data_IF_608427983135
#
_entry.id   IF_608427983135
#
_cell.length_a   1.000
_cell.length_b   1.000
_cell.length_c   1.000
_cell.angle_alpha   90.00
_cell.angle_beta   90.00
_cell.angle_gamma   90.00
#
_symmetry.space_group_name_H-M   'P 1'
#
loop_
_entity.id
_entity.type
_entity.pdbx_description
1 polymer ?
#
# COMPACT_ATOMS: atom_id res chain seq x y z
N UNK A 1 -26.62 -6.87 -0.75
CA UNK A 1 -26.69 -5.47 -0.16
C UNK A 1 -24.67 -5.16 -0.72
N UNK A 2 -24.80 -4.17 -1.03
CA UNK A 2 -22.68 -3.69 -0.97
C UNK A 2 -22.15 -3.90 0.00
N UNK A 3 -20.90 -4.81 0.17
CA UNK A 3 -20.31 -4.95 1.48
C UNK A 3 -19.95 -3.57 2.29
N UNK A 4 -21.17 -3.50 2.79
CA UNK A 4 -20.59 -2.25 3.21
C UNK A 4 -20.61 -2.55 4.87
N UNK A 5 -19.34 -2.28 5.43
CA UNK A 5 -18.82 -2.27 6.98
C UNK A 5 -20.18 -2.26 8.09
N UNK A 6 -20.67 -3.45 8.40
CA UNK A 6 -21.76 -3.45 9.49
C UNK A 6 -21.10 -4.01 10.85
N UNK A 7 -20.69 -3.47 12.31
CA UNK A 7 -19.70 -4.01 12.84
C UNK A 7 -21.26 -4.89 14.06
N UNK A 8 -22.47 -4.40 13.53
CA UNK A 8 -23.06 -4.72 14.61
C UNK A 8 -24.33 -5.81 14.04
N UNK A 9 -24.30 -6.51 13.46
CA UNK A 9 -25.27 -7.94 13.18
C UNK A 9 -24.43 -8.94 13.36
N UNK A 10 -24.46 -9.91 13.38
CA UNK A 10 -23.94 -11.41 13.67
C UNK A 10 -23.45 -12.40 12.54
N UNK A 11 -24.42 -12.16 11.54
CA UNK A 11 -23.89 -12.76 9.90
C UNK A 11 -22.79 -12.50 9.17
N UNK A 12 -22.27 -10.68 9.88
CA UNK A 12 -21.40 -10.02 9.27
C UNK A 12 -19.87 -10.72 9.61
N UNK A 13 -18.64 -10.39 8.99
CA UNK A 13 -17.13 -11.19 9.49
C UNK A 13 -16.84 -10.42 10.76
N UNK A 14 -16.48 -10.77 11.48
CA UNK A 14 -16.00 -10.12 12.77
C UNK A 14 -14.74 -9.71 12.53
N UNK A 15 -13.77 -9.44 11.34
CA UNK A 15 -13.45 -8.34 10.76
C UNK A 15 -14.19 -6.94 10.93
N UNK A 16 -14.93 -6.52 10.21
CA UNK A 16 -16.05 -5.76 10.19
C UNK A 16 -15.93 -5.06 11.57
N UNK A 17 -16.33 -5.68 12.65
CA UNK A 17 -16.29 -5.56 13.73
C UNK A 17 -14.92 -4.84 14.28
N UNK A 18 -13.63 -5.31 14.11
CA UNK A 18 -12.24 -4.85 14.04
C UNK A 18 -11.97 -3.24 13.29
N UNK A 19 -12.74 -3.45 11.98
CA UNK A 19 -12.13 -2.12 12.09
C UNK A 19 -13.18 -1.13 12.26
N UNK A 20 -13.78 -1.10 13.09
CA UNK A 20 -14.57 -0.09 13.79
C UNK A 20 -13.68 1.49 14.20
N UNK A 21 -13.23 1.56 14.96
CA UNK A 21 -11.84 2.38 15.29
C UNK A 21 -11.29 3.15 13.84
N UNK A 22 -10.96 2.02 12.63
CA UNK A 22 -10.32 3.05 11.78
C UNK A 22 -11.12 3.80 10.83
N UNK A 23 -12.18 2.73 10.80
CA UNK A 23 -13.64 3.84 10.12
C UNK A 23 -13.94 4.84 11.01
N UNK A 24 -13.73 5.07 11.70
CA UNK A 24 -14.14 6.26 12.94
C UNK A 24 -13.39 7.52 12.23
N UNK A 25 -11.46 7.03 12.66
CA UNK A 25 -10.58 7.83 12.13
C UNK A 25 -10.67 8.39 10.68
N UNK A 26 -10.62 7.21 9.64
CA UNK A 26 -10.30 7.81 8.46
C UNK A 26 -12.03 8.76 7.90
N UNK A 27 -12.99 8.93 8.85
CA UNK A 27 -14.40 9.73 8.27
C UNK A 27 -14.23 10.71 9.32
N UNK A 28 -13.51 10.75 10.41
CA UNK A 28 -13.48 11.99 10.95
C UNK A 28 -14.53 11.94 12.19
N UNK A 29 -14.85 11.01 12.76
CA UNK A 29 -16.05 10.36 13.61
C UNK A 29 -15.16 10.12 14.74
N UNK A 30 -16.01 10.95 15.77
CA UNK A 30 -15.05 10.82 17.15
C UNK A 30 -15.89 10.28 18.14
N UNK A 31 -16.55 8.54 17.63
CA UNK A 31 -17.06 7.69 18.37
C UNK A 31 -18.38 7.51 17.73
N UNK A 32 -19.24 6.47 18.44
CA UNK A 32 -19.37 5.40 17.74
C UNK A 32 -20.89 5.19 18.88
N UNK A 33 -22.45 5.70 18.60
CA UNK A 33 -23.45 6.05 19.40
C UNK A 33 -24.02 4.19 19.05
N UNK A 34 -24.49 3.55 20.00
CA UNK A 34 -25.39 1.91 19.35
C UNK A 34 -26.34 2.21 20.48
N UNK A 35 -27.59 2.01 19.88
CA UNK A 35 -28.75 1.95 20.59
C UNK A 35 -29.23 0.74 21.75
N UNK A 36 -28.61 -0.16 20.83
CA UNK A 36 -29.13 -1.75 22.06
C UNK A 36 -28.50 -2.48 22.52
N UNK A 37 -27.88 -2.62 23.53
CA UNK A 37 -26.56 -3.56 24.16
C UNK A 37 -26.45 -4.90 24.57
N UNK A 38 -28.06 -5.09 25.09
CA UNK A 38 -28.87 -5.63 25.98
C UNK A 38 -30.00 -6.16 26.01
N UNK A 39 -30.56 -6.06 24.49
CA UNK A 39 -32.57 -6.64 24.42
C UNK A 39 -32.51 -7.71 24.40
N UNK A 40 -32.54 -8.61 25.52
CA UNK A 40 -33.08 -9.75 25.75
C UNK A 40 -34.52 -10.13 26.06
N UNK A 41 -35.23 -9.38 25.29
CA UNK A 41 -36.91 -9.65 25.45
C UNK A 41 -37.10 -11.06 24.56
N UNK A 42 -35.85 -11.70 24.06
CA UNK A 42 -36.36 -12.76 23.53
C UNK A 42 -34.70 -13.56 23.87
N UNK A 43 -34.97 -14.66 24.08
CA UNK A 43 -33.76 -15.50 24.43
C UNK A 43 -32.48 -15.31 23.31
N UNK A 44 -31.30 -14.62 23.31
CA UNK A 44 -30.36 -14.44 22.34
C UNK A 44 -29.57 -15.65 22.10
N UNK A 45 -29.64 -16.72 23.23
CA UNK A 45 -28.81 -17.73 22.87
C UNK A 45 -28.91 -18.52 21.98
N UNK A 46 -30.80 -18.59 21.23
CA UNK A 46 -31.62 -19.60 20.45
C UNK A 46 -32.14 -19.17 19.56
N UNK A 47 -32.67 -18.06 19.75
CA UNK A 47 -33.25 -17.03 19.08
C UNK A 47 -32.54 -15.80 18.74
N UNK A 48 -31.53 -14.97 18.12
CA UNK A 48 -30.28 -13.80 18.19
C UNK A 48 -31.36 -13.09 17.08
N UNK A 49 -32.45 -13.61 16.56
CA UNK A 49 -33.16 -12.66 14.77
C UNK A 49 -34.26 -11.72 15.65
N UNK A 50 -33.47 -10.70 16.17
CA UNK A 50 -34.76 -9.56 17.03
C UNK A 50 -35.36 -8.79 16.16
N UNK A 51 -34.60 -8.06 15.39
CA UNK A 51 -34.85 -6.98 14.32
C UNK A 51 -34.56 -7.01 12.49
N UNK A 52 -34.94 -8.19 12.44
CA UNK A 52 -35.27 -8.52 10.77
C UNK A 52 -33.48 -9.21 10.71
N UNK A 53 -32.91 -8.97 11.54
CA UNK A 53 -31.32 -9.63 11.28
C UNK A 53 -31.00 -10.01 12.41
N UNK A 54 -30.20 -10.87 12.58
CA UNK A 54 -29.64 -11.41 13.91
C UNK A 54 -28.38 -10.76 14.35
N UNK A 55 -28.67 -10.17 16.11
CA UNK A 55 -27.55 -9.74 16.86
C UNK A 55 -27.99 -8.35 16.74
N UNK A 56 -29.03 -7.44 16.33
CA UNK A 56 -29.43 -5.66 15.80
C UNK A 56 -29.38 -5.13 16.84
N UNK A 57 -29.96 -5.87 18.13
CA UNK A 57 -30.08 -5.48 19.41
C UNK A 57 -29.60 -5.65 20.81
N UNK A 58 -28.60 -6.53 20.29
CA UNK A 58 -27.42 -6.91 21.76
C UNK A 58 -26.54 -7.25 20.90
N UNK A 59 -25.30 -6.90 21.89
CA UNK A 59 -24.14 -7.39 21.95
C UNK A 59 -23.45 -7.79 23.42
N UNK A 60 -24.62 -7.66 24.28
CA UNK A 60 -24.34 -9.14 25.28
C UNK A 60 -25.49 -9.66 25.28
N UNK A 61 -24.88 -11.10 25.84
CA UNK A 61 -25.48 -11.93 26.31
C UNK A 61 -25.77 -12.19 27.89
N UNK A 62 -27.16 -12.46 27.87
CA UNK A 62 -27.46 -13.11 29.35
C UNK A 62 -26.37 -14.18 29.98
N UNK A 63 -26.38 -13.83 31.09
CA UNK A 63 -25.46 -15.11 32.02
C UNK A 63 -25.67 -16.43 31.82
N UNK A 64 -27.45 -16.71 31.60
CA UNK A 64 -28.01 -17.82 31.68
C UNK A 64 -28.63 -17.98 30.37
N UNK A 65 -27.86 -19.27 29.40
CA UNK A 65 -28.49 -19.84 28.26
C UNK A 65 -29.83 -19.91 28.29
N UNK A 66 -30.41 -20.04 29.30
CA UNK A 66 -31.97 -20.04 28.99
C UNK A 66 -32.56 -18.64 29.15
N UNK A 67 -32.20 -17.47 29.28
CA UNK A 67 -32.84 -16.43 29.87
C UNK A 67 -33.13 -16.08 30.73
N UNK A 68 -32.81 -16.93 31.54
CA UNK A 68 -33.89 -16.65 32.89
C UNK A 68 -32.78 -15.74 34.19
N UNK A 69 -33.11 -15.37 35.03
CA UNK A 69 -32.47 -14.38 35.75
C UNK A 69 -31.68 -15.42 36.85
N UNK A 70 -30.02 -14.89 36.89
CA UNK A 70 -29.28 -15.90 37.91
C UNK A 70 -28.80 -15.18 39.42
N UNK A 71 -28.98 -15.65 40.30
CA UNK A 71 -29.08 -15.47 41.41
C UNK A 71 -27.95 -14.17 41.62
N UNK A 72 -28.10 -13.41 42.70
CA UNK A 72 -26.53 -12.42 43.14
C UNK A 72 -25.77 -12.66 42.84
N UNK A 73 -24.54 -12.58 42.46
CA UNK A 73 -23.41 -13.07 42.51
C UNK A 73 -22.55 -13.92 41.92
N UNK A 74 -23.58 -15.14 41.18
CA UNK A 74 -23.23 -16.84 41.11
C UNK A 74 -22.43 -16.82 39.77
N UNK A 75 -22.08 -15.20 39.12
CA UNK A 75 -21.39 -15.73 38.30
C UNK A 75 -20.07 -14.05 38.02
N UNK A 76 -20.43 -13.80 39.29
CA UNK A 76 -19.15 -12.27 39.56
C UNK A 76 -19.97 -11.14 39.09
N UNK A 77 -21.21 -10.93 38.52
CA UNK A 77 -21.82 -10.06 38.00
C UNK A 77 -21.70 -9.19 37.00
N UNK A 78 -20.95 -10.18 36.15
CA UNK A 78 -20.40 -10.34 34.91
C UNK A 78 -21.67 -10.61 33.81
N UNK A 79 -21.75 -9.92 32.40
CA UNK A 79 -22.18 -10.09 31.62
C UNK A 79 -21.90 -11.09 30.42
N UNK A 80 -22.08 -11.44 29.88
CA UNK A 80 -21.32 -12.54 28.57
C UNK A 80 -21.07 -11.56 27.21
N UNK A 81 -19.57 -11.12 27.06
CA UNK A 81 -19.53 -10.51 26.32
C UNK A 81 -19.55 -11.51 24.37
N UNK A 82 -20.19 -10.30 23.72
CA UNK A 82 -20.31 -10.91 22.19
C UNK A 82 -18.74 -10.68 21.97
N UNK A 83 -18.23 -12.20 20.58
CA UNK A 83 -17.01 -11.76 19.85
C UNK A 83 -17.18 -10.20 19.15
N UNK A 84 -18.37 -10.14 18.79
CA UNK A 84 -17.99 -8.84 17.87
C UNK A 84 -18.13 -7.27 18.66
N UNK A 85 -18.46 -7.53 19.95
CA UNK A 85 -18.27 -6.63 21.02
C UNK A 85 -16.55 -6.55 21.54
N UNK A 86 -16.37 -7.39 22.16
CA UNK A 86 -14.63 -7.77 22.27
C UNK A 86 -13.83 -6.95 20.90
N UNK A 87 -14.24 -7.45 19.73
CA UNK A 87 -13.74 -6.94 18.39
C UNK A 87 -13.77 -5.07 18.00
N UNK A 88 -14.85 -4.94 18.52
CA UNK A 88 -15.29 -3.38 18.47
C UNK A 88 -13.71 -2.92 19.61
N UNK A 89 -14.35 -3.31 20.66
CA UNK A 89 -13.61 -2.81 21.89
C UNK A 89 -12.14 -2.41 21.64
N UNK A 90 -11.26 -3.22 21.07
CA UNK A 90 -9.91 -3.98 20.61
C UNK A 90 -9.93 -2.52 19.77
N UNK A 91 -11.13 -2.45 18.64
CA UNK A 91 -10.81 -1.50 17.86
C UNK A 91 -11.11 0.05 18.32
N UNK A 92 -11.61 0.10 19.23
CA UNK A 92 -11.59 1.66 19.83
C UNK A 92 -10.01 1.76 20.60
N UNK A 93 -9.03 0.67 20.86
CA UNK A 93 -8.12 1.07 21.51
C UNK A 93 -7.27 1.78 20.13
N UNK A 94 -7.72 0.88 18.81
CA UNK A 94 -6.74 1.44 17.80
C UNK A 94 -6.94 3.08 17.54
N UNK A 95 -7.93 3.47 17.85
CA UNK A 95 -8.43 4.58 17.39
C UNK A 95 -7.50 5.50 18.35
N UNK A 96 -7.59 4.83 20.11
CA UNK A 96 -6.54 5.58 20.89
C UNK A 96 -5.34 6.11 20.59
N UNK A 97 -5.03 4.92 20.10
CA UNK A 97 -3.40 4.97 19.30
C UNK A 97 -3.26 5.49 18.55
N UNK A 98 -3.96 6.12 17.32
CA UNK A 98 -3.99 6.61 16.52
C UNK A 98 -4.70 8.80 17.09
N UNK A 99 -5.29 8.51 17.98
CA UNK A 99 -5.35 9.60 18.74
C UNK A 99 -4.19 10.19 19.16
N UNK A 100 -3.15 9.40 20.19
CA UNK A 100 -2.07 9.51 20.70
C UNK A 100 -0.97 10.25 19.84
N UNK A 101 -1.08 9.60 18.81
CA UNK A 101 0.27 9.68 17.16
C UNK A 101 -0.39 10.71 16.99
N UNK A 102 -1.76 11.39 16.72
CA UNK A 102 -1.56 12.87 16.16
C UNK A 102 -2.06 13.35 17.52
N UNK A 103 -2.00 13.52 18.25
CA UNK A 103 -1.79 14.67 19.18
C UNK A 103 -3.05 15.19 19.51
N UNK A 104 -4.26 14.50 19.31
CA UNK A 104 -5.97 14.82 19.19
C UNK A 104 -6.68 13.75 18.44
N UNK A 105 -7.81 14.72 18.66
CA UNK A 105 -8.85 13.54 17.65
C UNK A 105 -8.93 14.44 16.33
N UNK A 106 -9.57 13.48 15.41
CA UNK A 106 -9.26 13.86 13.86
C UNK A 106 -9.94 14.79 13.86
N UNK A 107 -10.04 15.61 12.68
CA UNK A 107 -10.88 17.12 11.89
C UNK A 107 -10.56 17.24 10.71
N UNK A 108 -11.67 17.41 9.96
CA UNK A 108 -12.25 17.36 8.78
C UNK A 108 -11.07 18.55 8.32
N UNK A 109 -10.24 18.17 6.95
CA UNK A 109 -9.85 18.81 6.40
C UNK A 109 -8.43 19.17 6.61
N UNK A 110 -8.26 18.53 8.46
CA UNK A 110 -6.86 18.37 9.21
C UNK A 110 -6.18 16.98 8.68
N UNK A 111 -4.87 17.32 8.02
CA UNK A 111 -4.30 16.05 7.78
C UNK A 111 -3.27 16.01 9.21
N UNK A 112 -3.00 14.93 9.26
CA UNK A 112 -2.10 14.14 10.38
C UNK A 112 -1.22 12.78 10.53
N UNK A 113 -0.72 12.95 11.46
CA UNK A 113 0.73 12.07 11.22
C UNK A 113 -0.02 10.53 11.28
N UNK A 114 -1.55 9.88 11.40
CA UNK A 114 -2.00 8.62 12.03
C UNK A 114 -2.86 8.43 10.47
N UNK A 115 -2.59 9.45 9.85
CA UNK A 115 -3.79 9.39 8.62
C UNK A 115 -3.11 8.33 7.80
N UNK A 116 -1.92 8.54 7.51
CA UNK A 116 -1.08 7.88 6.20
C UNK A 116 -1.67 6.10 6.98
N UNK A 117 -1.41 5.79 7.93
CA UNK A 117 -1.76 4.28 8.40
C UNK A 117 -3.02 3.75 8.48
N UNK A 118 -4.03 4.72 8.86
CA UNK A 118 -5.40 4.56 8.75
C UNK A 118 -5.57 4.48 7.19
N UNK A 119 -5.49 4.64 6.10
CA UNK A 119 -5.37 4.84 4.93
C UNK A 119 -5.09 3.60 4.31
N UNK A 120 -3.55 2.72 5.05
CA UNK A 120 -3.49 1.37 4.72
C UNK A 120 -4.10 0.21 5.41
N UNK A 121 -5.50 0.81 5.97
CA UNK A 121 -5.81 -0.43 6.29
C UNK A 121 -7.67 -0.11 5.40
N UNK A 122 -8.29 1.45 5.59
CA UNK A 122 -9.35 1.85 5.09
C UNK A 122 -9.07 2.58 3.97
N UNK A 123 -9.45 2.21 2.46
CA UNK A 123 -9.32 2.84 1.14
C UNK A 123 -10.92 3.48 1.38
N UNK A 124 -11.76 2.99 1.69
CA UNK A 124 -13.27 3.86 1.41
C UNK A 124 -14.22 2.86 2.06
N UNK A 125 -15.77 3.15 2.05
CA UNK A 125 -16.66 2.62 2.70
C UNK A 125 -16.88 1.31 2.31
N UNK A 126 -16.34 0.43 1.04
CA UNK A 126 -16.98 -0.85 0.75
C UNK A 126 -15.35 -1.39 0.77
N UNK A 127 -14.19 -0.52 0.39
CA UNK A 127 -12.96 -1.11 0.31
C UNK A 127 -11.97 -1.11 1.71
N UNK A 128 -11.34 -2.28 2.12
CA UNK A 128 -10.56 -1.79 3.25
C UNK A 128 -9.67 -3.59 3.57
N UNK A 129 -8.35 -3.44 3.89
CA UNK A 129 -7.78 -4.02 4.40
C UNK A 129 -8.04 -5.15 5.16
N UNK A 130 -8.29 -6.29 4.97
CA UNK A 130 -8.77 -7.83 6.15
C UNK A 130 -7.37 -8.51 6.10
N UNK A 131 -6.23 -8.63 6.22
CA UNK A 131 -5.26 -8.95 6.49
C UNK A 131 -5.14 -8.72 8.10
N UNK A 132 -5.21 -9.80 9.15
CA UNK A 132 -4.80 -9.58 10.18
C UNK A 132 -3.52 -9.93 10.89
N UNK A 133 -2.77 -10.32 10.69
CA UNK A 133 -1.17 -10.15 10.62
C UNK A 133 -1.12 -8.70 10.14
N UNK A 134 -1.01 -7.86 9.43
CA UNK A 134 -0.58 -6.78 9.26
C UNK A 134 -1.54 -5.68 9.38
N UNK A 135 -2.61 -5.56 10.17
CA UNK A 135 -4.11 -5.29 11.41
C UNK A 135 -2.57 -4.83 12.90
N UNK A 136 -2.66 -6.05 12.94
CA UNK A 136 -2.31 -6.79 14.26
C UNK A 136 -0.47 -6.18 14.32
N UNK A 137 0.40 -6.17 13.51
CA UNK A 137 1.83 -5.57 13.18
C UNK A 137 1.81 -4.35 12.70
N UNK A 138 0.87 -3.48 12.50
CA UNK A 138 1.00 -2.19 12.23
C UNK A 138 0.42 -1.29 13.63
N UNK A 139 -0.91 -1.94 14.42
CA UNK A 139 -0.92 -2.10 15.71
C UNK A 139 0.42 -1.67 16.95
N UNK A 140 1.25 -2.60 16.45
CA UNK A 140 2.68 -3.07 17.29
C UNK A 140 3.53 -2.22 17.38
N UNK A 141 3.70 -1.65 15.68
CA UNK A 141 4.65 -0.68 15.41
C UNK A 141 3.93 0.71 15.95
N UNK A 142 2.82 0.83 16.07
CA UNK A 142 2.13 2.04 16.25
C UNK A 142 2.47 2.42 17.67
N UNK A 143 2.50 1.50 18.57
CA UNK A 143 2.45 1.03 20.00
C UNK A 143 4.29 1.40 20.62
N UNK A 144 5.14 0.68 19.76
CA UNK A 144 6.23 0.99 20.03
C UNK A 144 6.95 2.44 19.63
N UNK A 145 6.41 2.91 18.61
CA UNK A 145 6.39 4.34 18.09
C UNK A 145 6.55 5.24 19.43
N UNK A 146 5.19 4.85 19.86
CA UNK A 146 4.47 5.49 21.02
C UNK A 146 5.04 5.44 22.54
N UNK A 147 5.94 4.29 23.06
CA UNK A 147 6.12 4.09 24.10
C UNK A 147 7.76 4.56 23.97
N UNK A 148 8.53 4.80 22.35
CA UNK A 148 9.57 5.37 22.33
C UNK A 148 10.52 4.56 22.05
N UNK A 149 10.25 2.77 22.15
CA UNK A 149 11.05 2.17 21.54
C UNK A 149 11.75 1.68 20.54
N UNK A 150 11.40 2.60 19.38
CA UNK A 150 11.63 2.65 17.97
C UNK A 150 10.98 4.68 17.67
N UNK A 151 11.94 5.20 16.94
CA UNK A 151 12.27 6.57 16.58
C UNK A 151 11.29 6.81 15.15
N UNK A 152 11.36 5.86 14.42
CA UNK A 152 9.83 5.54 12.95
C UNK A 152 9.47 4.37 12.86
N UNK A 153 7.91 4.66 12.74
CA UNK A 153 7.59 3.34 12.47
C UNK A 153 7.81 2.91 10.65
N UNK A 154 8.07 2.11 10.56
CA UNK A 154 8.44 1.48 9.13
C UNK A 154 7.27 1.41 8.10
N UNK A 155 7.65 1.57 7.34
CA UNK A 155 6.10 1.58 6.15
C UNK A 155 6.83 -0.36 5.84
N UNK A 156 5.20 -0.47 5.79
CA UNK A 156 4.97 -1.54 5.93
C UNK A 156 4.28 -1.71 4.87
N UNK A 157 3.54 -3.02 4.43
CA UNK A 157 2.85 -3.53 3.46
C UNK A 157 2.06 -4.93 3.74
N UNK A 158 1.36 -4.89 3.38
CA UNK A 158 0.30 -6.23 3.68
C UNK A 158 0.74 -7.35 2.47
N UNK A 159 1.03 -8.79 3.02
CA UNK A 159 1.62 -9.63 2.61
C UNK A 159 0.88 -10.06 1.23
N UNK A 160 1.86 -10.20 -0.01
CA UNK A 160 0.81 -10.59 -1.33
C UNK A 160 0.15 -12.00 -1.41
N UNK A 161 -1.24 -11.76 -1.41
CA UNK A 161 -2.30 -12.88 -1.75
C UNK A 161 -2.03 -13.71 -2.81
N UNK A 162 -1.20 -13.31 -3.86
CA UNK A 162 -1.45 -13.88 -5.03
C UNK A 162 -0.39 -13.56 -5.87
N UNK A 163 0.53 -14.33 -6.44
CA UNK A 163 1.73 -14.40 -7.14
C UNK A 163 1.97 -13.37 -8.05
N UNK A 164 0.91 -12.94 -8.54
CA UNK A 164 0.77 -11.41 -9.66
C UNK A 164 1.15 -10.44 -8.94
N UNK A 165 0.95 -9.99 -7.61
CA UNK A 165 0.89 -9.24 -6.87
C UNK A 165 2.94 -9.21 -6.45
N UNK A 166 3.27 -10.21 -6.60
CA UNK A 166 5.01 -10.55 -6.33
C UNK A 166 5.78 -9.52 -7.26
N UNK A 167 6.71 -9.06 -7.02
CA UNK A 167 7.92 -8.31 -8.09
C UNK A 167 7.81 -6.86 -8.10
N UNK A 168 8.09 -6.34 -9.50
CA UNK A 168 7.78 -4.94 -9.62
C UNK A 168 6.91 -4.61 -10.48
N UNK A 169 6.09 -3.23 -10.32
CA UNK A 169 4.93 -3.21 -11.03
C UNK A 169 4.97 -3.72 -12.80
N UNK A 170 3.88 -3.92 -13.03
CA UNK A 170 3.88 -4.40 -14.54
C UNK A 170 2.79 -3.95 -15.08
N UNK A 171 2.45 -4.08 -16.20
CA UNK A 171 0.84 -3.92 -17.45
C UNK A 171 -0.18 -4.57 -16.90
N UNK A 172 -1.34 -4.54 -17.02
CA UNK A 172 -2.38 -5.10 -17.04
C UNK A 172 -4.00 -4.93 -17.52
N UNK A 173 -4.30 -5.48 -18.74
CA UNK A 173 -5.34 -5.17 -19.32
C UNK A 173 -6.46 -5.94 -18.99
N UNK A 174 -7.87 -5.52 -18.90
CA UNK A 174 -8.77 -6.51 -18.21
C UNK A 174 -9.88 -5.84 -19.06
N UNK A 175 -10.51 -7.10 -19.66
CA UNK A 175 -11.88 -6.61 -20.06
C UNK A 175 -13.17 -7.49 -19.48
N UNK A 176 -14.27 -6.72 -19.24
CA UNK A 176 -15.19 -7.16 -18.38
C UNK A 176 -16.01 -7.40 -19.23
N UNK A 177 -16.51 -9.26 -19.23
CA UNK A 177 -17.10 -9.66 -20.14
C UNK A 177 -17.93 -10.99 -19.45
N UNK A 178 -18.68 -11.50 -20.22
CA UNK A 178 -19.27 -13.07 -20.03
C UNK A 178 -17.50 -13.85 -20.52
N UNK A 179 -16.92 -15.05 -19.36
CA UNK A 179 -15.62 -15.30 -19.79
C UNK A 179 -15.81 -16.53 -20.82
N UNK A 180 -16.89 -17.03 -20.92
CA UNK A 180 -17.45 -18.22 -21.51
C UNK A 180 -18.68 -17.08 -23.05
N UNK A 181 -18.74 -16.18 -23.03
CA UNK A 181 -19.30 -15.52 -24.24
C UNK A 181 -18.92 -14.76 -24.78
N UNK A 182 -18.85 -13.83 -25.70
CA UNK A 182 -17.89 -13.05 -26.53
C UNK A 182 -17.81 -11.48 -25.66
N UNK A 183 -16.64 -11.42 -26.32
CA UNK A 183 -15.41 -12.23 -27.67
C UNK A 183 -14.66 -13.41 -27.36
N UNK A 184 -15.30 -13.94 -28.05
CA UNK A 184 -14.80 -15.56 -28.02
C UNK A 184 -13.19 -15.74 -28.46
N UNK A 185 -12.61 -14.92 -28.33
CA UNK A 185 -10.95 -14.70 -28.91
C UNK A 185 -10.49 -15.06 -27.54
N UNK A 186 -9.37 -16.56 -27.98
CA UNK A 186 -8.23 -16.39 -26.00
C UNK A 186 -6.81 -16.95 -26.84
N UNK A 187 -6.01 -16.34 -26.39
CA UNK A 187 -6.00 -14.67 -25.79
C UNK A 187 -7.07 -13.67 -26.32
N UNK A 188 -7.51 -12.83 -25.75
CA UNK A 188 -8.61 -11.72 -26.63
C UNK A 188 -7.07 -10.52 -26.10
N UNK A 189 -6.90 -10.40 -27.98
CA UNK A 189 -5.74 -9.01 -28.06
C UNK A 189 -6.35 -8.12 -28.75
N UNK A 190 -5.84 -6.98 -28.06
CA UNK A 190 -6.70 -5.69 -28.87
C UNK A 190 -5.43 -4.62 -28.90
N UNK A 191 -5.26 -4.04 -30.28
CA UNK A 191 -4.33 -2.85 -29.94
C UNK A 191 -2.32 -3.61 -29.50
N UNK A 192 -2.25 -4.83 -29.78
CA UNK A 192 -1.18 -5.31 -28.86
C UNK A 192 -0.90 -5.49 -27.72
N UNK A 193 -2.26 -5.53 -26.78
CA UNK A 193 -2.69 -6.14 -25.52
C UNK A 193 -3.38 -6.83 -25.17
N UNK A 194 -3.01 -8.03 -24.65
CA UNK A 194 -3.38 -9.25 -23.95
C UNK A 194 -4.37 -8.51 -22.92
N UNK A 195 -5.81 -8.56 -22.90
CA UNK A 195 -6.69 -8.22 -22.04
C UNK A 195 -7.51 -9.78 -21.60
N UNK A 196 -7.27 -9.73 -20.14
CA UNK A 196 -7.81 -10.37 -19.12
C UNK A 196 -9.42 -10.54 -19.16
N UNK A 197 -10.06 -11.97 -19.30
CA UNK A 197 -11.18 -11.87 -19.52
C UNK A 197 -12.04 -12.28 -17.90
N UNK A 198 -12.77 -11.22 -17.69
CA UNK A 198 -13.11 -10.87 -16.16
C UNK A 198 -14.73 -11.08 -16.04
N UNK A 199 -15.18 -11.94 -15.49
CA UNK A 199 -16.90 -12.47 -15.22
C UNK A 199 -17.42 -12.11 -13.97
N UNK A 200 -18.02 -12.25 -13.46
CA UNK A 200 -18.75 -12.32 -12.10
C UNK A 200 -18.35 -13.52 -11.36
N UNK A 201 -17.53 -13.62 -10.40
CA UNK A 201 -16.80 -14.71 -9.54
C UNK A 201 -17.03 -13.45 -8.51
N UNK A 202 -17.35 -14.38 -7.04
CA UNK A 202 -16.72 -14.00 -5.76
C UNK A 202 -14.98 -14.05 -5.84
N UNK A 203 -14.60 -12.99 -5.07
CA UNK A 203 -13.16 -13.19 -5.28
C UNK A 203 -12.47 -14.03 -4.24
N UNK A 204 -13.60 -14.43 -2.54
CA UNK A 204 -12.92 -15.47 -1.96
C UNK A 204 -13.32 -16.85 -2.30
N UNK A 205 -14.28 -17.03 -3.56
CA UNK A 205 -13.93 -18.67 -3.37
C UNK A 205 -12.99 -19.19 -4.81
N UNK A 206 -12.12 -18.35 -5.32
CA UNK A 206 -11.37 -18.91 -5.73
C UNK A 206 -9.95 -17.79 -5.83
N UNK A 207 -9.26 -18.17 -4.49
CA UNK A 207 -8.11 -17.24 -4.80
C UNK A 207 -7.10 -17.59 -5.28
N UNK A 208 -6.91 -18.89 -6.41
CA UNK A 208 -5.82 -18.42 -7.45
C UNK A 208 -6.02 -17.80 -8.90
N UNK A 209 -7.42 -17.04 -9.02
CA UNK A 209 -7.48 -15.89 -10.27
C UNK A 209 -6.81 -15.20 -9.54
N UNK A 210 -6.48 -14.81 -8.52
CA UNK A 210 -6.15 -13.28 -7.86
C UNK A 210 -6.96 -11.90 -8.50
N UNK A 211 -8.76 -12.40 -8.75
CA UNK A 211 -9.05 -11.36 -8.79
C UNK A 211 -10.45 -11.80 -8.64
N UNK A 212 -11.97 -10.53 -8.36
CA UNK A 212 -13.13 -10.81 -8.17
C UNK A 212 -13.54 -9.99 -7.58
N UNK A 213 -15.20 -10.80 -6.94
CA UNK A 213 -15.57 -9.17 -6.62
C UNK A 213 -16.79 -9.85 -5.59
N UNK A 214 -16.88 -8.37 -4.55
CA UNK A 214 -17.59 -8.35 -3.57
C UNK A 214 -19.17 -7.93 -3.56
N UNK A 215 -19.67 -8.22 -2.97
CA UNK A 215 -21.50 -7.98 -2.99
C UNK A 215 -22.23 -9.01 -3.75
N UNK A 216 -23.70 -8.82 -3.56
CA UNK A 216 -24.79 -9.86 -4.13
C UNK A 216 -24.48 -9.86 -5.48
N UNK A 217 -24.65 -11.26 -5.84
CA UNK A 217 -24.07 -11.68 -7.04
C UNK A 217 -25.56 -12.17 -7.90
N UNK A 218 -26.57 -11.88 -6.64
CA UNK A 218 -27.83 -12.94 -7.76
C UNK A 218 -28.23 -11.64 -8.66
N UNK A 219 -28.01 -10.52 -8.75
CA UNK A 219 -28.65 -9.76 -10.59
C UNK A 219 -27.53 -9.51 -11.33
N UNK A 220 -26.28 -9.93 -11.37
CA UNK A 220 -25.39 -9.80 -12.30
C UNK A 220 -25.76 -10.26 -13.28
N UNK A 221 -25.14 -9.34 -14.65
CA UNK A 221 -25.57 -9.86 -16.26
C UNK A 221 -24.17 -9.12 -16.98
N UNK A 222 -24.20 -9.93 -18.12
CA UNK A 222 -23.39 -9.65 -19.01
C UNK A 222 -24.27 -9.09 -20.42
N UNK A 223 -23.44 -8.61 -20.74
CA UNK A 223 -24.27 -8.13 -22.71
C UNK A 223 -22.91 -7.93 -23.72
N UNK A 224 -23.41 -8.63 -24.46
CA UNK A 224 -22.95 -8.63 -25.86
C UNK A 224 -22.79 -7.29 -26.82
N UNK A 225 -22.67 -6.60 -27.07
CA UNK A 225 -23.56 -5.39 -27.92
C UNK A 225 -23.24 -5.76 -29.78
N UNK A 226 -24.20 -5.70 -30.32
CA UNK A 226 -24.00 -6.47 -31.67
C UNK A 226 -23.19 -4.53 -32.83
N UNK A 227 -22.56 -4.16 -31.87
CA UNK A 227 -21.93 -2.78 -32.19
C UNK A 227 -21.40 -2.06 -31.18
N UNK A 228 -19.96 -1.41 -31.60
CA UNK A 228 -19.61 -0.66 -30.65
C UNK A 228 -17.87 0.04 -31.18
N UNK A 229 -17.59 0.89 -30.51
CA UNK A 229 -16.00 1.69 -31.25
C UNK A 229 -15.15 0.27 -31.34
N UNK A 230 -15.02 -0.26 -30.16
CA UNK A 230 -14.19 -1.94 -30.60
C UNK A 230 -14.99 -2.84 -29.81
N UNK A 231 -13.72 -3.83 -29.62
CA UNK A 231 -14.79 -5.43 -29.01
C UNK A 231 -14.78 -4.99 -27.29
N UNK A 232 -13.83 -4.39 -26.54
CA UNK A 232 -13.87 -3.94 -25.38
C UNK A 232 -15.17 -3.03 -24.45
N UNK A 233 -15.88 -2.24 -25.60
CA UNK A 233 -16.75 -1.02 -25.50
C UNK A 233 -18.15 -1.92 -25.72
N UNK A 234 -17.77 -3.41 -26.52
CA UNK A 234 -19.04 -3.84 -26.76
C UNK A 234 -19.53 -5.14 -25.87
N UNK A 235 -18.39 -5.66 -25.04
CA UNK A 235 -18.18 -6.10 -23.58
C UNK A 235 -18.91 -4.99 -22.76
N UNK A 236 -19.83 -5.29 -21.80
CA UNK A 236 -20.74 -4.89 -20.60
C UNK A 236 -20.56 -5.98 -19.64
N UNK A 237 -20.58 -5.69 -18.40
CA UNK A 237 -21.51 -6.31 -17.29
C UNK A 237 -22.30 -5.57 -16.28
N UNK A 238 -23.13 -5.57 -15.71
CA UNK A 238 -23.84 -4.56 -14.83
C UNK A 238 -25.02 -5.21 -13.89
N UNK A 239 -25.27 -4.93 -12.95
CA UNK A 239 -26.42 -5.36 -11.72
C UNK A 239 -27.20 -4.69 -12.45
N UNK A 240 -28.84 -5.30 -12.49
CA UNK A 240 -29.99 -5.25 -13.08
C UNK A 240 -30.63 -4.43 -12.12
N UNK A 241 -30.36 -4.56 -10.67
CA UNK A 241 -31.00 -3.96 -9.47
C UNK A 241 -30.13 -2.85 -9.31
N UNK A 242 -29.32 -2.28 -10.12
CA UNK A 242 -28.00 -0.91 -9.89
C UNK A 242 -27.12 -0.96 -8.00
N UNK A 243 -27.24 -2.45 -7.67
CA UNK A 243 -26.64 -2.75 -6.24
C UNK A 243 -24.89 -2.58 -6.32
N UNK A 244 -24.15 -1.46 -5.91
CA UNK A 244 -22.82 -1.59 -5.72
C UNK A 244 -22.27 -2.82 -5.33
N UNK A 245 -20.95 -2.63 -6.30
CA UNK A 245 -19.89 -3.80 -6.48
C UNK A 245 -18.60 -3.45 -5.59
N UNK A 246 -17.94 -3.97 -5.26
CA UNK A 246 -16.51 -4.06 -5.06
C UNK A 246 -15.66 -5.03 -5.98
N UNK A 247 -14.85 -4.60 -6.72
CA UNK A 247 -13.70 -5.54 -7.33
C UNK A 247 -12.44 -5.53 -6.85
N UNK A 248 -11.59 -6.30 -6.35
CA UNK A 248 -10.72 -6.93 -6.14
C UNK A 248 -9.76 -7.57 -7.17
N UNK A 249 -8.49 -7.08 -7.77
CA UNK A 249 -7.27 -7.61 -8.37
C UNK A 249 -5.89 -7.63 -7.91
N UNK A 250 -4.93 -8.44 -7.70
CA UNK A 250 -3.84 -8.73 -6.81
C UNK A 250 -3.13 -8.37 -8.06
N UNK A 251 -2.12 -7.16 -7.74
CA UNK A 251 -1.33 -6.58 -8.65
C UNK A 251 0.05 -6.07 -7.43
N UNK A 252 1.07 -5.88 -7.99
CA UNK A 252 2.35 -5.26 -7.06
C UNK A 252 2.18 -3.91 -7.02
N UNK A 253 2.50 -3.33 -5.22
CA UNK A 253 3.16 -2.24 -5.31
C UNK A 253 3.36 -1.09 -5.69
N UNK A 254 2.67 0.00 -6.56
CA UNK A 254 3.21 0.59 -7.30
C UNK A 254 2.54 1.98 -7.59
N UNK A 255 2.78 2.87 -8.57
CA UNK A 255 2.07 3.65 -9.35
C UNK A 255 1.55 3.59 -10.59
N UNK A 256 0.58 3.68 -10.94
CA UNK A 256 -0.34 3.29 -12.16
C UNK A 256 -1.04 4.36 -12.74
N UNK A 257 -0.51 4.86 -13.67
CA UNK A 257 -2.29 4.97 -14.77
C UNK A 257 -2.89 4.21 -15.28
N UNK A 258 -3.98 4.29 -14.39
CA UNK A 258 -5.56 3.41 -14.32
C UNK A 258 -6.50 3.71 -15.36
N UNK A 259 -7.10 3.57 -16.90
CA UNK A 259 -8.35 3.74 -17.27
C UNK A 259 -9.38 3.06 -17.50
N UNK A 260 -10.35 3.36 -16.87
CA UNK A 260 -11.75 2.73 -17.17
C UNK A 260 -12.50 3.60 -17.67
N UNK A 261 -13.18 2.28 -18.48
CA UNK A 261 -14.44 2.86 -19.27
C UNK A 261 -15.38 2.35 -19.06
N UNK A 262 -16.61 3.31 -19.07
CA UNK A 262 -18.37 2.59 -18.82
C UNK A 262 -18.94 3.26 -19.87
N UNK A 263 -20.02 2.83 -20.17
CA UNK A 263 -21.05 3.23 -20.91
C UNK A 263 -21.68 1.89 -22.11
N UNK A 264 -22.75 2.26 -23.14
CA UNK A 264 -23.46 1.40 -23.96
C UNK A 264 -23.57 1.93 -25.35
N UNK A 265 -23.04 1.44 -26.29
CA UNK A 265 -23.55 1.70 -27.39
C UNK A 265 -25.18 1.90 -28.02
N UNK A 266 -25.06 3.47 -28.00
CA UNK A 266 -27.06 3.30 -28.73
C UNK A 266 -27.52 3.51 -27.34
N UNK A 267 -27.32 3.77 -26.05
CA UNK A 267 -27.88 4.16 -24.86
C UNK A 267 -27.27 4.83 -24.18
N UNK A 268 -28.02 5.77 -23.08
CA UNK A 268 -27.24 6.90 -21.96
C UNK A 268 -28.07 6.16 -20.95
N UNK A 269 -26.93 5.96 -20.38
CA UNK A 269 -27.35 5.17 -18.92
C UNK A 269 -27.14 7.00 -17.53
N UNK A 270 -27.59 7.08 -16.90
CA UNK A 270 -27.79 8.23 -16.47
C UNK A 270 -26.51 8.91 -15.20
N UNK A 271 -26.41 7.58 -14.63
CA UNK A 271 -26.17 6.76 -12.92
C UNK A 271 -24.90 6.44 -12.84
N UNK A 272 -23.91 6.96 -14.18
CA UNK A 272 -22.26 5.83 -13.94
C UNK A 272 -21.62 6.41 -12.84
N UNK A 273 -21.48 5.45 -12.01
CA UNK A 273 -20.38 5.66 -10.79
C UNK A 273 -19.40 4.68 -10.61
N UNK A 274 -17.63 5.23 -10.40
CA UNK A 274 -16.57 4.16 -10.40
C UNK A 274 -15.79 5.06 -9.66
N UNK A 275 -15.46 4.24 -8.62
CA UNK A 275 -14.55 4.62 -7.76
C UNK A 275 -13.30 3.66 -7.31
N UNK A 276 -11.82 3.69 -7.79
CA UNK A 276 -10.99 3.35 -7.42
C UNK A 276 -9.48 3.70 -6.62
N UNK A 277 -9.02 3.16 -5.17
CA UNK A 277 -8.61 3.20 -4.34
C UNK A 277 -8.86 4.37 -3.84
N UNK A 278 -10.49 4.24 -4.09
CA UNK A 278 -11.20 5.73 -3.07
C UNK A 278 -10.96 6.97 -4.02
N UNK A 279 -10.38 7.01 -5.34
CA UNK A 279 -10.43 8.10 -6.00
C UNK A 279 -11.13 8.98 -6.65
N UNK A 280 -12.71 9.08 -6.77
CA UNK A 280 -13.22 9.00 -7.75
C UNK A 280 -12.87 9.10 -9.31
N UNK A 281 -13.45 8.25 -10.31
CA UNK A 281 -13.24 8.35 -11.87
C UNK A 281 -14.42 8.94 -12.37
N UNK A 282 -15.69 8.23 -11.81
CA UNK A 282 -16.72 8.98 -12.61
C UNK A 282 -17.95 8.91 -11.16
N UNK A 283 -17.86 10.20 -11.26
CA UNK A 283 -19.64 10.64 -9.96
C UNK A 283 -20.61 10.93 -10.20
N UNK A 284 -21.51 9.73 -10.35
CA UNK A 284 -22.79 10.15 -10.66
C UNK A 284 -23.00 10.55 -12.36
N UNK A 285 -22.40 9.81 -13.16
CA UNK A 285 -22.35 10.75 -14.53
C UNK A 285 -23.17 9.98 -15.68
N UNK A 286 -24.08 10.55 -17.07
CA UNK A 286 -24.64 10.10 -17.89
C UNK A 286 -23.48 9.63 -18.80
N UNK A 287 -23.37 8.44 -19.23
CA UNK A 287 -22.65 8.35 -20.31
C UNK A 287 -23.28 8.49 -21.73
N UNK A 288 -22.69 9.10 -22.50
CA UNK A 288 -23.17 9.66 -24.27
C UNK A 288 -21.83 8.79 -25.03
N UNK A 289 -21.89 8.03 -25.81
CA UNK A 289 -22.64 6.87 -25.48
C UNK A 289 -21.47 6.44 -24.23
N UNK A 290 -19.95 6.23 -24.28
CA UNK A 290 -18.99 5.86 -23.42
C UNK A 290 -18.57 7.43 -22.57
N UNK A 291 -18.04 6.91 -20.73
CA UNK A 291 -17.06 7.37 -20.36
C UNK A 291 -15.84 7.07 -20.48
N UNK A 292 -14.65 7.88 -20.85
CA UNK A 292 -13.40 7.04 -20.55
C UNK A 292 -12.57 8.15 -19.46
N UNK A 293 -11.84 7.72 -18.36
CA UNK A 293 -11.48 8.13 -17.93
C UNK A 293 -9.58 7.30 -17.25
N UNK A 294 -8.68 8.48 -17.28
CA UNK A 294 -8.01 8.04 -16.70
C UNK A 294 -7.13 8.80 -15.66
N UNK A 295 -6.43 8.43 -14.93
CA UNK A 295 -5.83 9.00 -13.54
C UNK A 295 -4.44 8.19 -13.27
N UNK A 296 -3.54 8.55 -12.60
CA UNK A 296 -2.48 8.19 -11.72
C UNK A 296 -2.92 7.51 -10.59
N UNK A 297 -2.91 6.29 -9.77
CA UNK A 297 -2.84 5.97 -8.67
C UNK A 297 -1.85 5.45 -8.44
N UNK A 298 -1.60 5.17 -6.57
CA UNK A 298 -0.79 4.58 -5.88
C UNK A 298 -1.52 3.37 -5.21
N UNK A 299 -0.64 2.17 -5.61
CA UNK A 299 -1.18 1.21 -5.19
C UNK A 299 -0.30 0.82 -3.39
N UNK A 300 -0.93 0.35 -2.53
CA UNK A 300 -0.11 0.28 -1.16
C UNK A 300 -0.23 -1.00 -0.86
N UNK A 301 -1.51 -1.86 -0.81
CA UNK A 301 -2.01 -2.90 -0.11
C UNK A 301 -1.51 -4.26 -1.15
N UNK A 302 -0.92 -4.19 -2.31
CA UNK A 302 -1.01 -5.16 -3.14
C UNK A 302 -2.22 -5.41 -3.87
N UNK A 303 -2.92 -4.71 -4.04
CA UNK A 303 -4.23 -5.15 -4.76
C UNK A 303 -5.32 -3.43 -5.00
N UNK A 304 -5.58 -3.49 -6.88
CA UNK A 304 -6.43 -2.53 -7.15
C UNK A 304 -7.92 -3.32 -6.32
N UNK A 305 -8.45 -1.96 -5.90
CA UNK A 305 -10.24 -2.11 -5.23
C UNK A 305 -10.51 -0.91 -5.89
N UNK A 306 -11.93 -1.67 -6.30
CA UNK A 306 -12.45 -0.66 -7.49
C UNK A 306 -14.37 -0.97 -6.86
N UNK A 307 -14.69 0.07 -6.48
CA UNK A 307 -15.95 0.47 -5.99
C UNK A 307 -17.00 0.62 -7.52
N UNK A 308 -17.84 -0.04 -7.98
CA UNK A 308 -19.32 0.44 -9.35
C UNK A 308 -20.43 0.54 -8.76
N UNK A 309 -20.91 1.66 -9.42
CA UNK A 309 -22.28 1.13 -8.83
C UNK A 309 -23.08 2.27 -8.05
N UNK A 310 -24.05 2.65 -8.24
CA UNK A 310 -24.47 3.79 -6.89
C UNK A 310 -26.57 3.54 -6.65
N UNK A 311 -27.03 3.47 -5.50
CA UNK A 311 -28.00 3.04 -5.20
C UNK A 311 -29.48 2.85 -6.45
N UNK A 312 -29.85 1.52 -6.68
CA UNK A 312 -30.18 0.81 -7.29
C UNK A 312 -30.51 1.89 -9.21
N UNK A 313 -28.83 2.02 -9.69
CA UNK A 313 -28.94 2.91 -10.80
C UNK A 313 -27.99 1.73 -11.55
N UNK A 314 -27.44 2.39 -12.81
CA UNK A 314 -26.63 1.19 -13.16
C UNK A 314 -25.17 2.19 -13.57
N UNK A 315 -24.30 1.16 -13.44
CA UNK A 315 -23.31 1.52 -14.11
C UNK A 315 -22.85 0.19 -15.59
N UNK A 316 -22.71 0.74 -16.49
CA UNK A 316 -22.21 0.01 -17.55
C UNK A 316 -20.96 -0.40 -17.55
N UNK A 317 -20.14 -1.42 -17.25
CA UNK A 317 -18.81 -1.17 -16.57
C UNK A 317 -17.95 -2.16 -18.11
N UNK A 318 -16.78 -1.52 -18.71
CA UNK A 318 -16.65 -2.35 -19.89
C UNK A 318 -15.09 -2.86 -19.54
N UNK A 319 -14.37 -1.84 -19.33
CA UNK A 319 -12.72 -2.44 -19.61
C UNK A 319 -11.87 -1.53 -18.41
N UNK A 320 -11.18 -2.20 -17.80
CA UNK A 320 -10.13 -1.66 -16.90
C UNK A 320 -8.44 -1.58 -18.03
N UNK A 321 -7.55 -0.47 -17.55
CA UNK A 321 -6.63 -0.91 -18.16
C UNK A 321 -5.82 -0.35 -17.06
N UNK A 322 -4.25 -0.85 -16.16
CA UNK A 322 -3.54 -0.54 -16.02
C UNK A 322 -2.23 -0.29 -16.16
N UNK A 323 -2.15 0.34 -16.16
CA UNK A 323 -0.23 0.68 -17.01
C UNK A 323 0.86 1.47 -15.67
N UNK A 324 1.86 0.27 -15.35
CA UNK A 324 2.57 0.95 -14.73
C UNK A 324 3.13 2.02 -14.96
N UNK A 325 3.56 2.51 -13.98
CA UNK A 325 4.61 4.27 -14.05
C UNK A 325 5.88 3.61 -13.31
N UNK A 326 6.48 3.79 -14.19
CA UNK A 326 8.20 3.81 -13.88
C UNK A 326 8.67 4.23 -13.36
N UNK A 327 9.36 4.44 -11.80
CA UNK A 327 9.71 5.49 -10.51
C UNK A 327 10.58 6.18 -11.34
N UNK A 328 10.98 7.43 -11.34
CA UNK A 328 12.05 8.54 -11.43
C UNK A 328 13.13 7.88 -11.10
N UNK A 329 14.32 7.72 -11.88
CA UNK A 329 15.79 7.24 -11.45
C UNK A 329 15.89 7.85 -10.36
N UNK A 330 16.80 7.21 -9.50
CA UNK A 330 17.34 7.56 -7.92
C UNK A 330 18.75 7.88 -8.22
N UNK A 331 19.30 8.69 -7.92
CA UNK A 331 21.11 8.65 -7.91
C UNK A 331 21.23 7.72 -6.87
N UNK A 332 22.82 6.67 -7.09
CA UNK A 332 23.26 6.08 -6.66
C UNK A 332 23.47 6.41 -4.78
N UNK A 333 23.89 5.66 -3.93
CA UNK A 333 24.38 6.09 -2.92
C UNK A 333 25.40 6.55 -2.41
N UNK A 334 25.50 7.20 -1.60
CA UNK A 334 27.26 7.47 -1.25
C UNK A 334 27.75 6.37 -0.96
N UNK A 335 29.59 5.56 -1.61
CA UNK A 335 30.33 5.23 -1.34
C UNK A 335 30.63 5.64 0.02
N UNK A 336 30.75 4.48 1.03
CA UNK A 336 30.82 4.55 2.51
C UNK A 336 32.20 3.88 2.82
N UNK A 337 32.88 3.50 2.03
CA UNK A 337 33.66 2.45 2.50
C UNK A 337 35.45 2.70 1.52
N UNK A 338 35.28 4.06 1.19
CA UNK A 338 36.52 4.84 0.67
C UNK A 338 38.24 4.34 1.18
N UNK A 339 38.73 3.69 1.28
CA UNK A 339 39.94 3.50 1.68
C UNK A 339 40.91 3.71 0.62
N UNK A 340 42.65 4.41 1.59
CA UNK A 340 44.07 4.14 0.73
C UNK A 340 44.61 2.66 1.43
N UNK A 341 44.72 2.05 0.69
CA UNK A 341 45.16 0.40 1.48
C UNK A 341 46.41 -0.17 1.19
N UNK A 342 47.67 0.86 0.16
CA UNK A 342 48.51 1.12 -0.05
C UNK A 342 49.44 2.79 -0.17
N UNK A 343 50.50 2.87 0.32
CA UNK A 343 51.50 4.14 -0.03
C UNK A 343 52.92 3.19 -0.63
N UNK A 344 53.43 4.16 -1.36
CA UNK A 344 54.70 3.84 -1.64
C UNK A 344 55.06 5.01 -1.99
N UNK A 345 55.86 5.81 -1.40
CA UNK A 345 56.70 7.23 -1.14
C UNK A 345 58.11 6.87 -1.80
N UNK A 346 58.60 8.21 -2.60
CA UNK A 346 59.68 8.17 -3.37
C UNK A 346 59.83 9.57 -2.90
N UNK A 347 61.35 10.01 -3.86
CA UNK A 347 61.82 11.53 -3.37
C UNK A 347 60.75 12.70 -3.68
N UNK A 348 59.89 11.87 -5.46
CA UNK A 348 59.22 13.35 -5.53
C UNK A 348 57.75 13.19 -5.87
N UNK A 349 57.47 11.39 -5.32
CA UNK A 349 55.87 11.11 -5.86
C UNK A 349 55.33 10.23 -4.51
N UNK A 350 53.98 10.20 -4.79
CA UNK A 350 53.26 9.35 -4.00
C UNK A 350 52.71 8.59 -4.67
N UNK A 351 52.56 7.02 -4.23
CA UNK A 351 51.65 5.95 -5.32
C UNK A 351 51.16 5.76 -4.01
N UNK A 352 49.47 5.75 -4.83
CA UNK A 352 48.62 5.40 -3.79
C UNK A 352 47.64 4.61 -4.03
N UNK A 353 47.50 3.09 -3.60
CA UNK A 353 45.94 2.25 -4.09
C UNK A 353 44.95 2.85 -3.18
N UNK A 354 43.68 3.52 -3.92
CA UNK A 354 42.42 3.45 -3.21
C UNK A 354 41.86 2.07 -3.13
N UNK A 355 40.75 1.63 -2.48
CA UNK A 355 39.78 0.62 -2.78
C UNK A 355 38.10 1.27 -2.37
N UNK A 356 37.67 0.53 -2.67
CA UNK A 356 35.53 1.27 -2.48
C UNK A 356 34.77 0.01 -2.92
N UNK A 357 33.36 -0.38 -2.14
CA UNK A 357 32.92 -1.38 -2.88
C UNK A 357 31.16 -0.29 -3.66
N UNK A 358 31.92 -0.24 -5.61
CA UNK A 358 30.33 0.39 -6.00
C UNK A 358 29.12 0.05 -5.48
N UNK A 359 28.64 1.26 -5.00
CA UNK A 359 26.73 1.10 -4.62
C UNK A 359 25.81 0.26 -5.95
N UNK A 360 24.68 -0.01 -5.90
CA UNK A 360 24.01 -0.68 -7.25
C UNK A 360 24.03 0.47 -8.54
N UNK A 361 23.60 -0.08 -9.69
CA UNK A 361 22.85 0.64 -10.60
C UNK A 361 23.95 2.02 -11.16
N UNK A 362 25.59 1.26 -10.83
CA UNK A 362 26.65 2.61 -11.21
C UNK A 362 26.84 2.08 -12.19
N UNK A 363 27.22 3.12 -13.53
CA UNK A 363 27.41 3.21 -14.78
C UNK A 363 28.96 3.64 -14.51
N UNK A 364 29.24 4.81 -14.12
CA UNK A 364 30.76 5.54 -13.83
C UNK A 364 31.09 5.67 -12.34
N UNK A 365 32.72 6.18 -12.12
CA UNK A 365 32.96 6.86 -11.33
C UNK A 365 33.89 7.51 -11.52
N UNK A 366 34.25 9.11 -10.72
CA UNK A 366 34.91 9.69 -10.52
C UNK A 366 35.59 10.33 -9.40
N UNK A 367 36.77 10.11 -9.21
CA UNK A 367 37.91 10.61 -8.62
C UNK A 367 38.40 11.94 -8.44
N UNK A 368 38.10 12.84 -7.08
CA UNK A 368 38.80 13.85 -7.20
C UNK A 368 39.88 13.29 -5.82
N UNK A 369 41.04 14.29 -6.09
CA UNK A 369 41.66 15.13 -4.85
C UNK A 369 42.07 16.29 -4.53
N UNK A 370 42.05 16.95 -3.04
CA UNK A 370 42.51 18.13 -2.64
C UNK A 370 43.37 18.42 -1.86
N UNK A 371 43.66 19.23 -1.52
CA UNK A 371 45.07 19.34 -0.06
C UNK A 371 43.53 20.20 1.09
N UNK A 372 42.39 20.35 1.23
CA UNK A 372 41.38 20.51 1.54
C UNK A 372 40.25 19.58 1.72
N UNK A 373 39.98 19.09 2.94
CA UNK A 373 38.56 17.97 2.79
C UNK A 373 37.79 18.68 1.81
N UNK A 374 37.20 17.51 1.18
CA UNK A 374 36.60 17.54 0.20
C UNK A 374 34.95 17.87 0.67
N UNK A 375 34.36 18.43 -0.02
CA UNK A 375 32.95 18.50 -0.13
C UNK A 375 31.87 18.79 -0.53
N UNK A 376 30.54 18.88 -0.94
CA UNK A 376 29.68 19.13 -2.15
C UNK A 376 30.26 20.55 -2.74
N UNK A 377 30.42 21.72 -2.10
CA UNK A 377 30.59 22.62 -2.30
C UNK A 377 32.00 23.21 -3.61
N UNK A 378 33.04 22.12 -2.48
CA UNK A 378 34.26 22.56 -2.94
C UNK A 378 34.46 21.48 -4.30
N UNK A 379 33.82 20.18 -4.46
CA UNK A 379 34.16 19.06 -5.16
C UNK A 379 34.30 19.32 -6.96
N UNK A 380 33.69 20.11 -7.33
CA UNK A 380 33.82 20.88 -8.64
C UNK A 380 35.50 21.48 -8.60
N UNK A 381 35.82 22.05 -7.75
CA UNK A 381 37.23 23.09 -7.71
C UNK A 381 38.70 21.75 -7.49
N UNK A 382 37.81 21.01 -7.08
CA UNK A 382 38.76 19.47 -6.49
C UNK A 382 39.86 18.76 -7.96
N UNK A 383 40.96 18.56 -7.86
CA UNK A 383 41.85 18.21 -8.97
C UNK A 383 41.01 16.74 -9.31
N UNK A 384 41.02 16.44 -10.89
CA UNK A 384 40.57 14.68 -11.21
C UNK A 384 41.69 14.23 -11.41
N UNK A 385 41.33 13.30 -10.33
CA UNK A 385 42.47 12.45 -10.39
C UNK A 385 42.32 11.01 -11.60
N UNK A 386 40.44 10.83 -11.05
CA UNK A 386 40.17 9.44 -12.74
C UNK A 386 38.98 10.15 -12.94
N UNK A 387 38.50 9.74 -13.93
CA UNK A 387 37.11 10.33 -14.86
C UNK A 387 36.40 8.99 -15.66
N UNK A 388 35.56 8.95 -15.67
CA UNK A 388 34.61 7.67 -16.34
C UNK A 388 35.36 6.37 -16.22
N UNK A 389 35.28 5.98 -14.70
CA UNK A 389 36.23 4.81 -14.41
C UNK A 389 34.74 3.78 -14.92
N UNK A 390 34.87 2.54 -15.15
CA UNK A 390 33.61 1.51 -15.14
C UNK A 390 33.09 1.16 -13.93
N UNK A 391 31.86 1.50 -13.42
CA UNK A 391 31.22 1.62 -12.30
C UNK A 391 31.84 0.44 -11.60
N UNK A 392 32.08 -0.74 -12.54
CA UNK A 392 32.21 -2.24 -11.37
C UNK A 392 33.97 -1.63 -11.15
N UNK A 393 34.75 -0.80 -11.11
CA UNK A 393 35.43 -0.37 -10.56
C UNK A 393 35.87 -0.44 -9.00
N UNK A 394 36.58 -1.45 -8.73
CA UNK A 394 36.67 -1.63 -7.50
C UNK A 394 38.00 -0.81 -6.58
N UNK A 395 39.08 -1.31 -7.19
CA UNK A 395 40.50 -0.39 -7.29
C UNK A 395 41.33 1.13 -8.09
N UNK A 396 41.92 1.37 -7.57
CA UNK A 396 42.76 2.38 -8.77
C UNK A 396 43.91 2.82 -7.56
N UNK A 397 44.78 2.71 -8.50
CA UNK A 397 45.84 3.17 -8.37
C UNK A 397 46.21 4.36 -8.99
N UNK A 398 46.79 5.60 -8.31
CA UNK A 398 47.48 6.58 -8.75
C UNK A 398 48.55 6.66 -7.87
N UNK A 399 49.53 7.67 -9.14
CA UNK A 399 50.99 8.72 -8.91
C UNK A 399 50.51 10.12 -8.78
N UNK A 400 50.79 10.53 -7.54
CA UNK A 400 50.65 12.36 -7.26
C UNK A 400 52.09 12.68 -6.84
N UNK A 401 52.56 13.74 -7.19
CA UNK A 401 53.39 14.87 -6.55
C UNK A 401 53.17 14.84 -4.66
N UNK A 402 54.48 14.26 -4.07
CA UNK A 402 54.85 14.65 -2.98
C UNK A 402 54.14 15.94 -2.44
N UNK A 403 52.76 15.74 -1.17
CA UNK A 403 52.00 16.64 -0.69
C UNK A 403 53.20 17.78 0.39
N UNK A 404 52.83 18.80 -0.18
CA UNK A 404 53.53 20.07 1.97
C UNK A 404 52.16 19.21 2.26
N UNK A 405 51.33 19.03 2.72
CA UNK A 405 50.27 18.65 3.35
C UNK A 405 49.42 17.87 3.11
N UNK A 406 47.93 17.35 3.85
CA UNK A 406 47.45 16.42 3.21
C UNK A 406 47.19 16.62 2.12
N UNK A 407 46.74 14.85 1.77
CA UNK A 407 45.77 14.96 0.02
C UNK A 407 44.21 14.71 0.92
N UNK A 408 43.36 14.63 0.42
CA UNK A 408 42.01 14.50 0.89
C UNK A 408 41.64 13.85 -0.83
N UNK A 409 40.80 12.85 -0.85
CA UNK A 409 40.68 12.09 -1.99
C UNK A 409 38.81 11.57 -1.81
N UNK A 410 37.98 11.91 -2.52
CA UNK A 410 36.71 11.19 -2.61
C UNK A 410 36.40 10.91 -3.54
N UNK A 411 34.93 10.24 -3.95
CA UNK A 411 34.91 9.53 -5.40
C UNK A 411 33.11 9.67 -5.22
N UNK A 412 32.90 9.87 -6.48
CA UNK A 412 31.33 10.03 -6.54
C UNK A 412 30.98 9.12 -7.86
N UNK A 413 29.67 8.57 -7.79
CA UNK A 413 28.89 7.52 -8.54
C UNK A 413 27.84 7.78 -9.89
N UNK A 414 27.89 7.47 -11.19
CA UNK A 414 27.01 8.26 -11.85
C UNK A 414 25.91 7.23 -12.51
N UNK A 415 24.72 7.01 -12.43
CA UNK A 415 24.04 5.56 -12.76
C UNK A 415 23.84 6.03 -14.61
N UNK A 416 23.18 5.20 -15.28
CA UNK A 416 22.54 5.30 -16.62
C UNK A 416 21.98 6.59 -17.05
N UNK A 417 21.09 6.70 -15.82
CA UNK A 417 20.38 8.18 -15.62
C UNK A 417 21.20 9.53 -16.02
N UNK A 418 22.58 9.19 -15.62
CA UNK A 418 22.96 10.41 -15.73
C UNK A 418 23.12 11.11 -14.02
N UNK A 419 22.49 10.51 -12.84
CA UNK A 419 22.20 11.00 -11.55
C UNK A 419 23.48 10.13 -10.63
N UNK A 420 23.90 11.52 -9.92
CA UNK A 420 25.54 11.19 -9.45
C UNK A 420 25.29 11.25 -7.86
N UNK A 421 25.90 10.38 -7.21
CA UNK A 421 25.58 9.96 -5.81
C UNK A 421 25.87 11.46 -4.83
N UNK A 422 26.00 11.29 -3.49
CA UNK A 422 26.17 12.23 -2.88
C UNK A 422 28.08 11.86 -2.63
N UNK A 423 28.89 12.85 -2.43
CA UNK A 423 30.14 12.61 -2.06
C UNK A 423 30.41 11.24 -1.32
N UNK A 424 31.73 10.20 -1.55
CA UNK A 424 31.97 9.53 -0.74
C UNK A 424 32.55 9.91 0.64
N UNK A 425 32.24 8.43 1.94
CA UNK A 425 33.37 9.16 3.44
C UNK A 425 34.76 9.67 2.75
N UNK A 426 35.53 10.16 3.73
CA UNK A 426 36.32 11.05 3.37
C UNK A 426 37.82 9.99 3.43
N UNK A 427 38.42 10.28 2.44
CA UNK A 427 39.73 9.45 2.86
C UNK A 427 41.22 10.20 2.49
N UNK A 428 41.84 10.20 3.44
CA UNK A 428 43.52 11.50 3.27
C UNK A 428 44.37 10.51 3.68
N UNK A 429 45.48 11.21 3.39
CA UNK A 429 46.76 10.65 3.07
C UNK A 429 47.64 11.95 4.05
N UNK A 430 49.08 11.72 5.00
CA UNK A 430 48.84 10.66 6.10
C UNK A 430 48.10 10.39 6.40
N UNK A 431 47.32 9.62 7.24
CA UNK A 431 46.23 8.86 7.84
C UNK A 431 47.63 8.40 9.20
N UNK A 432 47.21 9.16 10.50
CA UNK A 432 47.51 8.56 11.74
C UNK A 432 46.02 7.87 12.24
N UNK A 433 46.73 6.42 12.80
CA UNK A 433 45.84 5.85 13.15
C UNK A 433 46.13 5.91 14.66
N UNK A 434 45.59 6.15 15.65
CA UNK A 434 45.67 6.48 17.01
C UNK A 434 44.95 5.15 17.44
N UNK A 435 45.67 3.89 17.99
CA UNK A 435 44.77 2.61 18.52
C UNK A 435 44.79 3.33 20.19
N UNK A 436 43.65 3.61 20.44
CA UNK A 436 43.24 4.07 22.19
C UNK A 436 43.47 2.38 22.81
N UNK A 437 44.29 2.07 23.76
CA UNK A 437 44.23 1.44 24.34
C UNK A 437 43.10 0.49 25.06
N UNK A 438 42.57 -0.28 24.54
CA UNK A 438 41.51 -1.31 25.06
C UNK A 438 41.68 -1.15 27.03
N UNK A 439 40.79 -0.18 27.55
CA UNK A 439 40.74 -0.77 29.04
C UNK A 439 39.63 -1.56 29.38
N UNK A 440 40.10 -3.17 29.77
CA UNK A 440 39.19 -3.77 30.14
C UNK A 440 39.41 -3.59 31.32
N UNK A 441 37.90 -3.33 31.74
CA UNK A 441 37.73 -3.27 33.30
C UNK A 441 37.37 -4.04 34.16
N UNK A 442 38.82 -4.39 34.89
CA UNK A 442 38.65 -5.91 35.28
C UNK A 442 37.15 -5.32 36.95
N UNK A 443 36.24 -6.40 36.12
CA UNK A 443 35.07 -6.61 37.94
C UNK A 443 35.50 -7.29 38.94
N UNK A 444 36.11 -6.40 39.85
CA UNK A 444 36.32 -6.85 41.24
C UNK A 444 34.70 -7.81 41.74
#
# INVERSE_FOLDING_TARGET
>A
RPPFFNPITLDHPGIESKLTGWFLWKYRIRGIAYYSLNDWSKNPWADPMTAGHNGDTFMLYPPARNNQPISYGSNGHRFVPSIRFELMRDSLEEYEYLYLLAGGQPAVDVANAADPLADKIISGLTSYNRDDDFLYNLRRLIGLKLGGEISEIPDIQPPSSHPRADGPPGDYYLNFQDPAGEPSADPLVVDGKEYLKIGWNEYAADPSLGYGWYGDMAHVMYQYLGSGPNVLQRSVIYDDWGRQKTFEFDLPNGTYNVTVSVGWQGKVYGHNQVVIEGVPFISDEASDPYIIRTKEIAIADNKLTMAVGIFDEYTMLNYLTIEAVEPAPTAPAAVTDLQITSVETSTETITMTLQWTPPADVLTTTLRYGTVPLTEENWEQATVLAESLAGDVTTFTATLPVPDNTYYIAVRTQNAAGLWSPLSNPSFWPQEKSYLPLIMRVRN
#
